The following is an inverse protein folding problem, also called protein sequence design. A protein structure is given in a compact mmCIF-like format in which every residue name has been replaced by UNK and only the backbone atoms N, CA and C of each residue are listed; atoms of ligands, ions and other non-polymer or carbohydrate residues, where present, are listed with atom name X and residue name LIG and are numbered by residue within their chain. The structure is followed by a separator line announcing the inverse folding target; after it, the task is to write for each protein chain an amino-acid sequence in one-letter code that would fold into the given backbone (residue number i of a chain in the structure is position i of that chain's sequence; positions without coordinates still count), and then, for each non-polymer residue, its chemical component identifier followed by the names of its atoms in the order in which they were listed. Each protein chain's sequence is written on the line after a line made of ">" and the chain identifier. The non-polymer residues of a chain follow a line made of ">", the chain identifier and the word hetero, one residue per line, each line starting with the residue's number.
data_IF_448293334229
#
_entry.id   IF_448293334229
#
_cell.length_a   1.000
_cell.length_b   1.000
_cell.length_c   1.000
_cell.angle_alpha   90.00
_cell.angle_beta   90.00
_cell.angle_gamma   90.00
#
_symmetry.space_group_name_H-M   'P 1'
#
loop_
_entity.id
_entity.type
_entity.pdbx_description
1 polymer ?
#
# COMPACT_ATOMS: atom_id res chain seq x y z
N UNK A 1 -31.43 -35.21 -43.25
CA UNK A 1 -30.08 -34.73 -42.82
C UNK A 1 -29.78 -33.37 -42.55
N UNK A 2 -30.05 -32.84 -43.99
CA UNK A 2 -30.23 -31.15 -43.98
C UNK A 2 -30.83 -30.27 -43.14
N UNK A 3 -31.60 -30.72 -43.10
CA UNK A 3 -33.41 -30.13 -42.56
C UNK A 3 -32.91 -29.78 -40.25
N UNK A 4 -31.83 -30.87 -39.99
CA UNK A 4 -31.15 -31.18 -38.57
C UNK A 4 -30.29 -30.34 -38.82
N UNK A 5 -29.39 -30.35 -39.97
CA UNK A 5 -28.40 -29.53 -39.79
C UNK A 5 -28.66 -28.06 -39.45
N UNK A 6 -29.93 -27.53 -40.78
CA UNK A 6 -30.12 -26.25 -40.19
C UNK A 6 -30.94 -25.49 -39.10
N UNK A 7 -31.18 -26.72 -38.60
CA UNK A 7 -31.80 -26.23 -36.99
C UNK A 7 -30.76 -26.06 -35.64
N UNK A 8 -29.76 -26.92 -36.03
CA UNK A 8 -28.20 -26.98 -35.22
C UNK A 8 -27.50 -25.71 -35.68
N UNK A 9 -28.14 -24.93 -36.43
CA UNK A 9 -27.12 -24.04 -36.77
C UNK A 9 -27.83 -22.59 -36.39
N UNK A 10 -29.18 -22.95 -36.39
CA UNK A 10 -30.99 -21.30 -35.73
C UNK A 10 -30.15 -21.80 -34.20
N UNK A 11 -30.27 -22.43 -33.73
CA UNK A 11 -29.75 -22.82 -32.44
C UNK A 11 -28.51 -22.22 -32.11
N UNK A 12 -27.47 -22.32 -32.89
CA UNK A 12 -25.86 -22.08 -32.32
C UNK A 12 -26.43 -21.08 -32.38
N UNK A 13 -26.69 -19.85 -33.43
CA UNK A 13 -26.98 -18.63 -33.33
C UNK A 13 -27.30 -18.08 -32.53
N UNK A 14 -28.92 -18.38 -32.43
CA UNK A 14 -29.64 -18.04 -31.11
C UNK A 14 -28.82 -18.01 -29.55
N UNK A 15 -28.22 -18.86 -29.53
CA UNK A 15 -27.13 -19.27 -28.07
C UNK A 15 -25.82 -18.04 -28.09
N UNK A 16 -25.34 -17.51 -29.98
CA UNK A 16 -24.39 -16.66 -29.51
C UNK A 16 -25.22 -14.94 -29.31
N UNK A 17 -26.75 -15.01 -29.52
CA UNK A 17 -27.49 -14.01 -29.06
C UNK A 17 -27.67 -13.76 -27.74
N UNK A 18 -27.71 -14.83 -27.23
CA UNK A 18 -27.96 -14.63 -25.91
C UNK A 18 -27.03 -14.08 -24.58
N UNK A 19 -25.19 -14.49 -25.23
CA UNK A 19 -24.54 -14.38 -24.64
C UNK A 19 -23.49 -13.20 -25.04
N UNK A 20 -24.12 -12.27 -25.95
CA UNK A 20 -24.20 -11.00 -26.23
C UNK A 20 -25.02 -10.28 -25.46
N UNK A 21 -26.30 -10.29 -25.35
CA UNK A 21 -27.33 -9.70 -24.42
C UNK A 21 -27.05 -9.85 -23.08
N UNK A 22 -26.26 -10.83 -22.72
CA UNK A 22 -26.17 -11.22 -21.09
C UNK A 22 -24.50 -10.18 -20.93
N UNK A 23 -23.72 -10.28 -21.85
CA UNK A 23 -22.68 -9.32 -21.42
C UNK A 23 -22.56 -8.26 -21.50
N UNK A 24 -23.51 -7.51 -22.55
CA UNK A 24 -23.88 -6.00 -23.02
C UNK A 24 -25.12 -5.48 -21.76
N UNK A 25 -25.72 -6.15 -20.82
CA UNK A 25 -26.62 -6.03 -19.69
C UNK A 25 -26.10 -6.15 -18.44
N UNK A 26 -24.36 -6.38 -18.22
CA UNK A 26 -23.70 -6.19 -16.76
C UNK A 26 -23.36 -4.84 -17.30
N UNK A 27 -22.66 -3.98 -18.32
CA UNK A 27 -22.05 -2.70 -18.65
C UNK A 27 -22.71 -1.79 -17.86
N UNK A 28 -24.90 -1.93 -18.27
CA UNK A 28 -25.50 -0.68 -17.78
C UNK A 28 -25.85 -0.70 -16.58
N UNK A 29 -25.80 -1.09 -15.39
CA UNK A 29 -25.38 -1.43 -13.88
C UNK A 29 -24.64 -0.65 -13.45
N UNK A 30 -23.14 -0.92 -13.70
CA UNK A 30 -22.13 -0.48 -12.87
C UNK A 30 -21.54 1.28 -13.06
N UNK A 31 -21.15 1.50 -11.48
CA UNK A 31 -20.73 2.85 -11.38
C UNK A 31 -19.58 3.21 -12.26
N UNK A 32 -19.34 4.45 -12.71
CA UNK A 32 -18.93 5.14 -13.48
C UNK A 32 -17.42 5.07 -13.02
N UNK A 33 -16.68 4.67 -11.62
CA UNK A 33 -15.78 4.56 -11.22
C UNK A 33 -15.45 3.34 -11.85
N UNK A 34 -16.04 2.39 -12.14
CA UNK A 34 -15.49 1.15 -12.66
C UNK A 34 -15.41 0.96 -13.98
N UNK A 35 -16.42 1.37 -14.41
CA UNK A 35 -16.76 1.90 -16.04
C UNK A 35 -14.96 2.22 -16.56
N UNK A 36 -14.29 3.20 -16.05
CA UNK A 36 -13.58 3.67 -16.24
C UNK A 36 -12.05 3.07 -15.91
N UNK A 37 -12.12 2.05 -15.42
CA UNK A 37 -10.99 1.18 -14.93
C UNK A 37 -10.87 0.27 -15.56
N UNK A 38 -12.17 -0.14 -16.36
CA UNK A 38 -12.35 -1.91 -17.33
C UNK A 38 -11.95 -1.84 -18.55
N UNK A 39 -11.91 -0.41 -18.89
CA UNK A 39 -11.71 -0.25 -20.44
C UNK A 39 -10.58 -0.89 -21.08
N UNK A 40 -10.82 -1.46 -22.54
CA UNK A 40 -9.92 -2.16 -22.79
C UNK A 40 -9.47 -3.59 -22.37
N UNK A 41 -10.78 -4.20 -21.59
CA UNK A 41 -10.90 -5.53 -20.99
C UNK A 41 -12.10 -6.51 -21.50
N UNK A 42 -12.43 -7.43 -21.68
CA UNK A 42 -12.83 -8.51 -22.04
C UNK A 42 -13.60 -9.41 -20.87
N UNK A 43 -14.54 -9.96 -20.74
CA UNK A 43 -14.53 -10.99 -19.98
C UNK A 43 -14.16 -12.22 -19.70
N UNK A 44 -14.33 -12.64 -18.97
CA UNK A 44 -13.50 -14.34 -18.49
C UNK A 44 -14.35 -15.07 -17.89
N UNK A 45 -13.35 -16.48 -17.63
CA UNK A 45 -13.79 -17.04 -16.53
C UNK A 45 -12.49 -17.51 -15.91
N UNK A 46 -12.92 -17.60 -14.31
CA UNK A 46 -12.09 -18.09 -13.30
C UNK A 46 -12.95 -18.93 -12.23
N UNK A 47 -12.52 -19.70 -12.26
CA UNK A 47 -12.36 -20.97 -11.09
C UNK A 47 -11.17 -21.27 -9.92
N UNK A 48 -11.45 -19.74 -9.35
CA UNK A 48 -10.87 -19.75 -8.88
C UNK A 48 -11.02 -18.99 -7.09
N UNK A 49 -10.40 -19.36 -5.90
CA UNK A 49 -10.60 -18.92 -5.00
C UNK A 49 -9.62 -17.17 -4.36
N UNK A 50 -10.37 -16.54 -4.51
CA UNK A 50 -9.71 -15.06 -3.91
C UNK A 50 -9.79 -14.60 -3.06
N UNK A 51 -9.68 -15.47 -2.13
CA UNK A 51 -9.14 -15.28 -0.97
C UNK A 51 -8.45 -14.11 -0.42
N UNK A 52 -7.02 -14.90 -1.09
CA UNK A 52 -5.31 -14.23 -0.96
C UNK A 52 -5.70 -12.73 -0.97
N UNK A 53 -6.74 -12.30 -2.02
CA UNK A 53 -6.64 -10.72 -2.80
C UNK A 53 -7.04 -10.17 -1.65
N UNK A 54 -8.67 -11.10 -1.69
CA UNK A 54 -9.52 -10.10 -0.44
C UNK A 54 -8.56 -9.78 0.92
N UNK A 55 -8.21 -11.00 1.15
CA UNK A 55 -7.22 -11.03 2.69
C UNK A 55 -6.37 -10.31 3.01
N UNK A 56 -5.19 -9.92 1.30
CA UNK A 56 -4.16 -9.52 1.21
C UNK A 56 -3.85 -7.62 2.19
N UNK A 57 -3.19 -7.62 3.08
CA UNK A 57 -2.79 -6.96 4.19
C UNK A 57 -1.38 -6.37 4.35
N UNK A 58 -0.77 -6.29 3.05
CA UNK A 58 0.38 -5.60 2.63
C UNK A 58 0.25 -4.44 2.77
N UNK A 59 -0.77 -3.99 2.27
CA UNK A 59 -1.17 -2.27 2.91
C UNK A 59 -2.71 -1.79 3.47
N UNK A 60 -2.26 -1.04 4.20
CA UNK A 60 -3.56 -1.24 4.95
C UNK A 60 -4.82 -0.24 4.36
N UNK A 61 -6.12 -0.46 4.21
CA UNK A 61 -6.97 -0.10 3.65
C UNK A 61 -7.22 1.85 4.43
N UNK A 62 -7.17 2.77 3.38
CA UNK A 62 -7.32 3.88 3.69
C UNK A 62 -8.69 4.50 2.97
N UNK A 63 -9.51 4.99 3.63
CA UNK A 63 -11.21 4.76 3.15
C UNK A 63 -11.92 6.81 4.28
N UNK A 64 -12.61 6.75 3.54
CA UNK A 64 -13.74 7.77 4.36
C UNK A 64 -15.11 7.71 3.87
N UNK A 65 -15.86 8.18 5.05
CA UNK A 65 -17.17 8.06 5.22
C UNK A 65 -18.18 9.84 5.34
N UNK A 66 -19.35 9.88 4.50
CA UNK A 66 -20.17 11.13 4.38
C UNK A 66 -19.22 11.81 3.47
N UNK A 67 -19.76 13.14 2.96
CA UNK A 67 -19.76 14.13 2.29
C UNK A 67 -18.38 15.52 3.29
N UNK A 68 -18.11 15.07 4.20
CA UNK A 68 -17.08 15.61 4.69
C UNK A 68 -15.94 14.73 4.45
N UNK A 69 -15.84 13.88 3.89
CA UNK A 69 -14.90 12.56 3.87
C UNK A 69 -13.96 12.51 5.62
N UNK A 70 -15.15 12.44 6.14
CA UNK A 70 -14.85 11.67 7.70
C UNK A 70 -13.51 10.39 7.55
N UNK A 71 -12.69 10.00 8.10
CA UNK A 71 -12.05 9.29 7.86
C UNK A 71 -12.39 8.24 8.38
N UNK A 72 -12.50 6.98 7.37
CA UNK A 72 -12.75 5.78 7.93
C UNK A 72 -11.60 4.88 7.93
N UNK A 73 -11.55 4.18 8.95
CA UNK A 73 -10.94 2.37 8.63
C UNK A 73 -11.33 1.61 8.96
N UNK A 74 -11.31 0.50 8.11
CA UNK A 74 -11.96 -1.01 8.26
C UNK A 74 -10.71 -1.83 8.07
N UNK A 75 -10.79 -2.95 8.74
CA UNK A 75 -10.31 -4.08 8.93
C UNK A 75 -10.89 -5.55 8.80
N UNK A 76 -10.13 -5.99 7.87
CA UNK A 76 -10.79 -7.59 7.62
C UNK A 76 -10.03 -8.60 9.04
N UNK A 77 -10.67 -8.84 9.28
CA UNK A 77 -10.06 -10.69 10.47
C UNK A 77 -10.50 -11.51 10.02
N UNK A 78 -11.46 -12.16 9.11
CA UNK A 78 -11.70 -13.11 8.36
C UNK A 78 -12.21 -13.18 6.94
N UNK A 79 -11.78 -13.61 6.23
CA UNK A 79 -12.36 -13.80 4.76
C UNK A 79 -12.27 -15.40 4.21
N UNK A 80 -13.66 -15.73 3.89
CA UNK A 80 -13.50 -17.44 3.61
C UNK A 80 -14.46 -17.34 2.80
N UNK A 81 -14.38 -17.88 1.50
CA UNK A 81 -14.93 -18.43 0.42
C UNK A 81 -15.95 -19.47 1.01
N UNK A 82 -17.25 -19.09 0.74
CA UNK A 82 -18.61 -19.80 0.67
C UNK A 82 -18.69 -20.95 0.00
N UNK A 83 -19.04 -20.00 -1.17
CA UNK A 83 -19.05 -20.71 -3.06
C UNK A 83 -18.40 -20.28 -3.59
N UNK A 84 -18.45 -20.76 -4.40
CA UNK A 84 -17.85 -20.11 -5.73
C UNK A 84 -18.32 -18.74 -6.51
N UNK A 85 -17.10 -17.79 -5.87
CA UNK A 85 -17.45 -16.56 -5.93
C UNK A 85 -18.13 -15.65 -5.09
N UNK A 86 -18.37 -16.17 -3.98
CA UNK A 86 -19.33 -16.02 -2.87
C UNK A 86 -18.26 -15.83 -1.37
N UNK A 87 -17.95 -14.90 -0.77
CA UNK A 87 -16.93 -14.99 0.46
C UNK A 87 -17.80 -14.49 1.73
N UNK A 88 -17.95 -14.79 2.95
CA UNK A 88 -18.15 -14.56 3.82
C UNK A 88 -16.97 -13.67 4.62
N UNK A 89 -17.12 -12.50 5.29
CA UNK A 89 -16.16 -11.42 5.91
C UNK A 89 -16.54 -11.23 7.31
N UNK A 90 -15.43 -11.19 8.07
CA UNK A 90 -15.70 -10.73 9.46
C UNK A 90 -14.66 -9.54 9.44
N UNK A 91 -15.13 -8.47 10.34
CA UNK A 91 -14.12 -7.18 10.32
C UNK A 91 -14.64 -5.94 11.07
N UNK A 92 -14.08 -5.50 11.57
CA UNK A 92 -14.21 -3.98 12.10
C UNK A 92 -13.79 -2.49 11.01
N UNK A 93 -15.16 -1.45 11.41
CA UNK A 93 -14.78 -0.22 11.02
C UNK A 93 -14.76 0.55 12.41
N UNK A 94 -13.98 1.69 11.82
CA UNK A 94 -13.45 2.85 12.86
C UNK A 94 -13.96 4.33 12.07
N UNK A 95 -14.63 4.80 12.80
CA UNK A 95 -14.82 6.41 12.96
C UNK A 95 -15.23 7.37 13.70
N UNK A 96 -13.71 8.33 13.88
CA UNK A 96 -13.59 8.64 14.84
C UNK A 96 -13.16 7.68 15.76
N UNK A 97 -13.66 7.62 17.23
CA UNK A 97 -13.67 6.75 18.36
C UNK A 97 -14.56 5.52 18.01
N UNK A 98 -15.51 5.50 17.44
CA UNK A 98 -16.76 4.94 17.37
C UNK A 98 -16.22 3.05 16.79
N UNK A 99 -15.90 2.49 17.14
CA UNK A 99 -15.46 1.09 16.55
C UNK A 99 -16.70 0.41 16.83
N UNK A 100 -17.03 -0.07 15.55
CA UNK A 100 -18.40 -1.76 14.84
C UNK A 100 -17.52 -2.79 14.68
N UNK A 101 -17.91 -4.03 15.05
CA UNK A 101 -17.77 -5.08 14.56
C UNK A 101 -18.59 -5.00 13.06
N UNK A 102 -18.39 -5.74 12.33
CA UNK A 102 -19.21 -6.12 10.96
C UNK A 102 -19.37 -8.01 10.32
N UNK A 103 -20.48 -8.61 10.35
CA UNK A 103 -20.18 -9.26 9.58
C UNK A 103 -20.58 -9.41 7.94
N UNK A 104 -20.19 -9.78 6.76
CA UNK A 104 -20.96 -9.84 5.46
C UNK A 104 -20.47 -10.72 4.73
N UNK A 105 -20.55 -10.19 3.39
CA UNK A 105 -20.02 -10.61 1.97
C UNK A 105 -19.92 -10.02 1.40
N UNK A 106 -18.91 -10.76 0.28
CA UNK A 106 -18.83 -10.20 -1.23
C UNK A 106 -19.02 -10.85 -2.05
N UNK A 107 -19.97 -11.24 -3.31
CA UNK A 107 -20.42 -11.41 -4.32
C UNK A 107 -19.59 -11.05 -5.76
N UNK A 108 -18.61 -11.96 -6.40
CA UNK A 108 -17.82 -11.65 -7.43
C UNK A 108 -18.84 -11.68 -8.42
N UNK A 109 -19.26 -10.86 -9.57
CA UNK A 109 -20.54 -10.42 -10.58
C UNK A 109 -19.84 -10.77 -11.83
N UNK A 110 -18.57 -10.03 -11.85
CA UNK A 110 -17.96 -10.38 -13.37
C UNK A 110 -16.30 -10.49 -13.11
N UNK A 111 -15.95 -11.25 -14.45
CA UNK A 111 -14.22 -11.29 -13.79
C UNK A 111 -13.91 -10.85 -15.48
N UNK A 112 -13.02 -10.45 -15.55
CA UNK A 112 -12.11 -9.26 -16.81
C UNK A 112 -10.97 -9.51 -17.25
N UNK A 113 -10.76 -9.98 -18.30
CA UNK A 113 -8.83 -10.08 -18.56
C UNK A 113 -8.44 -8.84 -19.28
N UNK A 114 -7.80 -7.77 -19.18
CA UNK A 114 -7.26 -7.07 -20.09
C UNK A 114 -6.59 -7.51 -21.31
N UNK A 115 -7.22 -6.44 -22.12
CA UNK A 115 -6.71 -6.92 -23.78
C UNK A 115 -5.33 -6.48 -24.34
N UNK A 116 -4.95 -5.57 -23.57
CA UNK A 116 -3.37 -4.94 -23.15
C UNK A 116 -2.78 -4.79 -22.38
N UNK A 117 -2.68 -5.94 -21.30
CA UNK A 117 -1.73 -5.26 -20.14
C UNK A 117 -0.01 -5.13 -20.35
N UNK A 118 -0.29 -3.90 -19.20
CA UNK A 118 0.87 -3.42 -19.00
C UNK A 118 2.06 -4.74 -18.71
N UNK A 119 3.41 -4.62 -18.17
CA UNK A 119 4.64 -5.23 -18.09
C UNK A 119 5.22 -5.16 -16.65
N UNK A 120 5.16 -3.83 -16.27
CA UNK A 120 5.56 -3.55 -15.56
C UNK A 120 7.31 -2.16 -15.41
N UNK A 121 7.96 -1.99 -14.72
CA UNK A 121 9.05 -1.32 -15.47
C UNK A 121 9.91 -2.19 -16.76
N UNK A 122 10.14 -1.21 -17.52
CA UNK A 122 10.93 -1.68 -18.66
C UNK A 122 10.80 -3.25 -19.03
N UNK A 123 9.27 -3.44 -19.23
CA UNK A 123 8.68 -4.94 -19.29
C UNK A 123 9.57 -5.92 -18.83
N UNK A 124 9.52 -6.05 -17.30
CA UNK A 124 10.39 -6.51 -16.23
C UNK A 124 9.65 -8.10 -16.38
N UNK A 125 8.02 -7.72 -16.35
CA UNK A 125 7.19 -8.93 -15.66
C UNK A 125 6.49 -9.73 -17.20
N UNK A 126 7.17 -9.66 -18.36
CA UNK A 126 6.94 -9.84 -19.50
C UNK A 126 7.56 -11.25 -19.39
N UNK A 127 6.31 -12.29 -20.08
CA UNK A 127 6.68 -13.28 -20.20
C UNK A 127 6.24 -14.17 -18.87
N UNK A 128 6.37 -13.70 -17.29
CA UNK A 128 6.23 -14.38 -16.09
C UNK A 128 5.19 -14.10 -15.49
N UNK A 129 4.13 -14.02 -16.48
CA UNK A 129 2.52 -14.41 -16.35
C UNK A 129 1.84 -14.59 -17.62
N UNK A 130 1.04 -15.32 -17.39
CA UNK A 130 0.04 -16.07 -18.21
C UNK A 130 -1.47 -14.71 -18.72
N UNK A 131 -2.07 -13.85 -18.11
CA UNK A 131 -3.17 -13.30 -18.22
C UNK A 131 -2.97 -12.23 -17.04
N UNK A 132 -3.53 -10.60 -17.18
CA UNK A 132 -3.54 -9.87 -15.65
C UNK A 132 -5.23 -9.36 -16.28
N UNK A 133 -6.24 -9.04 -14.66
CA UNK A 133 -7.04 -8.76 -15.12
C UNK A 133 -7.92 -7.86 -14.16
N UNK A 134 -9.11 -8.26 -13.74
CA UNK A 134 -9.88 -7.66 -12.82
C UNK A 134 -11.17 -8.44 -12.13
N UNK A 135 -11.40 -8.08 -11.29
CA UNK A 135 -12.79 -8.86 -10.74
C UNK A 135 -14.11 -7.15 -10.39
N UNK A 136 -14.99 -7.90 -10.42
CA UNK A 136 -15.87 -6.73 -10.10
C UNK A 136 -16.70 -7.85 -8.75
N UNK A 137 -16.98 -6.92 -7.92
CA UNK A 137 -17.92 -7.79 -7.21
C UNK A 137 -18.92 -6.50 -6.14
N UNK A 138 -20.02 -7.33 -5.65
CA UNK A 138 -20.61 -6.31 -4.51
C UNK A 138 -20.45 -6.95 -3.01
N UNK A 139 -20.55 -6.09 -2.31
CA UNK A 139 -20.05 -6.17 -1.12
C UNK A 139 -21.30 -5.34 -0.20
N UNK A 140 -21.74 -6.27 1.13
CA UNK A 140 -22.60 -6.00 1.98
C UNK A 140 -22.07 -6.28 3.09
N UNK A 141 -21.75 -5.37 4.10
CA UNK A 141 -21.16 -5.64 5.93
C UNK A 141 -21.93 -4.65 6.83
N UNK A 142 -22.63 -5.59 7.46
CA UNK A 142 -23.96 -5.68 8.42
C UNK A 142 -22.93 -5.32 9.88
N UNK A 143 -22.93 -3.89 10.30
CA UNK A 143 -21.85 -3.96 12.11
C UNK A 143 -23.22 -4.42 12.79
N UNK A 144 -22.57 -4.88 13.96
CA UNK A 144 -23.34 -5.10 14.83
C UNK A 144 -24.41 -4.01 15.12
N UNK A 145 -25.60 -4.89 15.20
CA UNK A 145 -27.06 -3.92 15.55
C UNK A 145 -26.81 -3.07 17.19
N UNK A 146 -26.06 -3.52 17.93
CA UNK A 146 -26.21 -3.42 19.08
C UNK A 146 -25.17 -2.39 19.80
N UNK A 147 -24.35 -1.48 18.71
CA UNK A 147 -23.07 -1.05 19.09
C UNK A 147 -23.38 0.22 18.78
N UNK A 148 -23.12 1.29 19.21
CA UNK A 148 -23.32 2.26 19.19
C UNK A 148 -23.13 2.75 17.68
N UNK A 149 -23.81 4.14 17.04
CA UNK A 149 -24.16 4.32 15.65
C UNK A 149 -23.68 3.36 14.69
N UNK A 150 -23.98 2.07 14.58
CA UNK A 150 -23.82 0.93 13.79
C UNK A 150 -25.19 1.56 12.37
N UNK A 151 -24.57 0.65 11.47
CA UNK A 151 -25.65 0.73 10.15
C UNK A 151 -24.73 -0.68 9.29
N UNK A 152 -24.97 -0.67 7.66
CA UNK A 152 -24.70 -1.39 7.05
C UNK A 152 -23.43 -0.51 6.06
N UNK A 153 -22.57 -1.42 5.82
CA UNK A 153 -21.97 -0.82 4.39
C UNK A 153 -22.34 -1.27 3.00
N UNK A 154 -23.00 -1.13 2.07
CA UNK A 154 -23.24 -1.69 0.73
C UNK A 154 -22.72 -1.08 -0.34
N UNK A 155 -22.35 -1.95 -1.62
CA UNK A 155 -21.61 -1.31 -3.04
C UNK A 155 -20.78 -2.26 -3.42
N UNK A 156 -19.90 -1.35 -4.37
CA UNK A 156 -19.23 -2.20 -5.68
C UNK A 156 -17.89 -2.35 -4.78
N UNK A 157 -16.80 -3.46 -4.95
CA UNK A 157 -15.62 -4.07 -4.97
C UNK A 157 -14.81 -3.77 -6.56
N UNK A 158 -14.06 -3.60 -6.78
CA UNK A 158 -12.88 -3.48 -8.15
C UNK A 158 -11.79 -4.37 -7.43
N UNK A 159 -11.35 -5.15 -8.11
CA UNK A 159 -10.03 -5.54 -7.16
C UNK A 159 -9.13 -6.26 -8.72
N UNK A 160 -7.64 -6.21 -8.55
CA UNK A 160 -6.85 -6.32 -9.69
C UNK A 160 -5.62 -7.85 -9.05
N UNK A 161 -5.70 -8.63 -10.43
CA UNK A 161 -5.02 -9.49 -10.35
C UNK A 161 -4.09 -9.87 -11.56
N UNK A 162 -3.10 -10.78 -11.34
CA UNK A 162 -2.50 -11.82 -12.64
C UNK A 162 -2.66 -13.39 -12.48
N UNK A 163 -2.27 -13.85 -13.43
CA UNK A 163 -2.82 -15.08 -12.98
C UNK A 163 -0.93 -15.83 -13.23
N UNK A 164 -0.01 -16.22 -13.06
CA UNK A 164 1.28 -16.85 -12.57
C UNK A 164 1.52 -17.96 -13.59
N UNK A 165 2.44 -18.19 -14.00
CA UNK A 165 2.48 -19.08 -15.53
C UNK A 165 1.90 -20.54 -14.78
N UNK A 166 2.15 -20.66 -13.12
CA UNK A 166 1.77 -22.17 -12.51
C UNK A 166 0.28 -22.12 -12.26
N UNK A 167 -0.54 -21.43 -13.09
CA UNK A 167 -2.16 -21.23 -12.86
C UNK A 167 -2.71 -20.54 -11.07
N UNK A 168 -1.82 -20.05 -10.94
CA UNK A 168 -1.99 -19.26 -9.54
C UNK A 168 -2.53 -17.71 -10.16
N UNK A 169 -3.70 -17.51 -9.56
CA UNK A 169 -4.23 -15.82 -9.12
C UNK A 169 -3.96 -15.31 -8.15
N UNK A 170 -3.18 -13.87 -8.17
CA UNK A 170 -2.38 -13.35 -7.19
C UNK A 170 -2.76 -12.10 -7.09
N UNK A 171 -2.64 -11.43 -6.33
CA UNK A 171 -2.55 -9.87 -5.90
C UNK A 171 -1.80 -9.26 -7.24
N UNK A 172 -2.64 -8.22 -7.93
CA UNK A 172 -1.62 -7.45 -9.14
C UNK A 172 -0.89 -6.19 -8.44
N UNK A 173 0.34 -6.52 -8.27
CA UNK A 173 1.16 -5.81 -7.44
C UNK A 173 2.22 -5.08 -8.55
N UNK A 174 2.21 -5.37 -9.76
CA UNK A 174 2.77 -5.21 -11.37
C UNK A 174 3.70 -3.41 -11.09
N UNK A 175 2.36 -2.75 -11.29
CA UNK A 175 2.28 -1.44 -10.82
C UNK A 175 2.64 -0.63 -9.80
N UNK A 176 3.12 -1.22 -8.63
CA UNK A 176 2.89 -0.69 -7.61
C UNK A 176 3.95 0.51 -7.17
N UNK A 177 4.43 0.96 -8.21
CA UNK A 177 5.59 1.84 -8.19
C UNK A 177 4.99 3.07 -8.60
N UNK A 178 4.12 3.28 -9.73
CA UNK A 178 3.87 3.99 -10.58
C UNK A 178 2.10 4.90 -9.14
N UNK A 179 2.29 6.08 -9.67
CA UNK A 179 1.62 7.61 -8.97
C UNK A 179 -0.15 6.46 -8.52
N UNK A 180 -0.63 6.57 -10.14
CA UNK A 180 -1.73 6.12 -9.95
C UNK A 180 -2.18 4.79 -9.37
N UNK A 181 -1.51 4.28 -8.80
CA UNK A 181 -1.75 3.01 -8.86
C UNK A 181 -2.76 2.72 -7.47
N UNK A 182 -3.25 1.45 -7.44
CA UNK A 182 -4.96 0.93 -6.64
C UNK A 182 -5.14 -0.53 -6.42
N UNK A 183 -5.47 -0.84 -5.58
CA UNK A 183 -6.11 -2.19 -5.64
C UNK A 183 -7.11 -2.30 -4.46
N UNK A 184 -7.99 -3.45 -4.40
CA UNK A 184 -9.11 -3.62 -3.55
C UNK A 184 -9.75 -2.45 -3.26
N UNK A 185 -10.24 -1.66 -4.29
CA UNK A 185 -11.20 -0.37 -4.08
C UNK A 185 -12.74 -0.74 -4.27
N UNK A 186 -13.24 -0.27 -2.67
CA UNK A 186 -14.46 -0.33 -2.40
C UNK A 186 -15.33 0.99 -2.58
N UNK A 187 -16.42 1.16 -3.16
CA UNK A 187 -17.08 2.24 -3.21
C UNK A 187 -18.51 2.08 -2.93
N UNK A 188 -19.49 2.84 -1.95
CA UNK A 188 -20.32 2.44 -1.77
C UNK A 188 -21.30 3.24 -0.83
N UNK A 189 -22.19 3.39 0.21
CA UNK A 189 -22.95 3.72 0.88
C UNK A 189 -23.02 3.27 2.36
N UNK A 190 -22.90 3.55 3.18
CA UNK A 190 -22.76 3.28 4.82
C UNK A 190 -24.58 3.60 5.31
N UNK A 191 -25.42 3.14 6.13
CA UNK A 191 -26.81 3.23 6.17
C UNK A 191 -26.76 3.10 7.29
N UNK A 192 -27.28 4.06 8.40
CA UNK A 192 -27.63 3.60 9.91
C UNK A 192 -28.72 2.80 10.10
N UNK A 193 -28.89 2.07 10.99
CA UNK A 193 -29.65 1.65 11.31
C UNK A 193 -30.83 2.09 11.89
N UNK A 194 -30.03 3.34 13.31
CA UNK A 194 -31.29 3.93 13.66
C UNK A 194 -32.08 4.98 13.28
N UNK A 195 -30.96 5.90 12.25
CA UNK A 195 -31.57 7.01 11.93
C UNK A 195 -31.72 6.67 10.15
N UNK A 196 -31.55 5.59 9.91
CA UNK A 196 -32.05 5.52 7.98
C UNK A 196 -31.09 5.79 7.19
N UNK A 197 -30.36 6.99 7.72
CA UNK A 197 -29.83 8.14 6.72
C UNK A 197 -28.73 7.36 5.93
N UNK A 198 -28.07 7.63 4.65
CA UNK A 198 -27.27 6.93 4.06
C UNK A 198 -25.99 8.08 4.33
N UNK A 199 -24.71 7.84 3.66
CA UNK A 199 -23.46 8.27 3.61
C UNK A 199 -22.51 7.71 2.52
N UNK A 200 -22.29 8.90 1.98
CA UNK A 200 -21.14 7.86 0.57
C UNK A 200 -20.08 7.47 1.19
N UNK A 201 -19.61 6.68 1.30
CA UNK A 201 -17.96 5.84 1.81
C UNK A 201 -17.14 5.22 0.68
N UNK A 202 -16.12 5.25 0.52
CA UNK A 202 -15.39 4.56 -0.13
C UNK A 202 -13.85 4.26 0.60
N UNK A 203 -13.29 3.06 0.42
CA UNK A 203 -11.87 2.84 0.55
C UNK A 203 -11.10 1.69 0.02
N UNK A 204 -9.86 1.84 0.38
CA UNK A 204 -9.35 1.30 -0.53
C UNK A 204 -7.69 0.96 -0.23
N UNK A 205 -6.80 0.22 -1.18
CA UNK A 205 -5.37 -0.09 -1.02
C UNK A 205 -4.32 1.29 -1.86
N UNK A 206 -3.65 1.40 -1.29
CA UNK A 206 -2.47 2.92 -2.10
C UNK A 206 -3.59 3.32 -2.60
N UNK A 207 -4.98 3.97 -3.00
CA UNK A 207 -5.64 4.94 -3.26
C UNK A 207 -7.07 4.33 -3.01
N UNK A 208 -7.93 5.57 -2.48
CA UNK A 208 -9.26 5.60 -2.32
C UNK A 208 -10.02 6.17 -3.84
N UNK A 209 -11.02 4.92 -4.10
CA UNK A 209 -11.77 5.48 -5.49
C UNK A 209 -13.00 6.40 -5.06
N UNK A 210 -13.08 7.35 -6.02
CA UNK A 210 -14.23 8.47 -6.02
C UNK A 210 -13.92 9.29 -4.96
N UNK A 211 -12.66 9.49 -4.52
CA UNK A 211 -11.98 10.63 -3.70
C UNK A 211 -12.56 11.87 -3.89
N UNK A 212 -12.50 12.28 -5.45
CA UNK A 212 -12.78 13.68 -5.49
C UNK A 212 -11.42 14.85 -4.96
N UNK A 213 -11.83 15.84 -4.38
CA UNK A 213 -10.89 16.98 -4.06
C UNK A 213 -10.32 16.21 -2.31
N UNK A 214 -10.59 15.06 -2.01
CA UNK A 214 -10.36 14.91 -0.84
C UNK A 214 -8.29 14.77 -1.00
N UNK A 215 -8.21 13.51 -2.05
CA UNK A 215 -6.74 12.89 -2.96
C UNK A 215 -5.94 14.10 -3.53
N UNK A 216 -5.25 15.10 -3.56
CA UNK A 216 -4.31 16.04 -3.99
C UNK A 216 -2.98 15.43 -4.47
N UNK A 217 -2.78 14.06 -3.56
CA UNK A 217 -1.70 13.95 -3.73
C UNK A 217 -0.73 13.18 -5.22
N UNK A 218 0.36 14.01 -5.62
CA UNK A 218 0.63 13.94 -7.11
C UNK A 218 1.22 12.21 -7.44
N UNK A 219 2.14 11.62 -5.97
CA UNK A 219 2.77 10.38 -6.04
C UNK A 219 1.80 9.40 -5.02
N UNK A 220 1.56 10.01 -4.13
CA UNK A 220 1.04 8.82 -3.22
C UNK A 220 -0.38 9.34 -2.34
N UNK A 221 -1.24 8.79 -2.11
CA UNK A 221 -2.76 9.26 -1.19
C UNK A 221 -2.13 10.48 -0.62
N UNK A 222 -2.68 11.62 -0.37
CA UNK A 222 -2.04 12.96 -0.11
C UNK A 222 -3.32 13.56 0.48
N UNK A 223 -3.98 13.84 1.67
CA UNK A 223 -5.30 14.57 2.32
C UNK A 223 -5.26 16.14 2.03
N UNK A 224 -6.01 16.36 1.19
CA UNK A 224 -6.07 17.75 1.26
C UNK A 224 -6.39 18.48 2.68
N UNK A 225 -5.50 19.64 2.50
CA UNK A 225 -5.46 19.99 3.92
C UNK A 225 -6.79 20.48 5.16
N UNK A 226 -7.96 20.89 3.96
CA UNK A 226 -9.19 21.01 3.92
C UNK A 226 -9.88 20.20 4.98
N UNK A 227 -9.27 18.67 5.22
CA UNK A 227 -10.27 17.96 5.42
C UNK A 227 -9.82 17.18 6.62
N UNK A 228 -8.28 17.80 6.51
CA UNK A 228 -7.43 17.03 7.80
C UNK A 228 -7.89 16.83 9.29
N UNK A 229 -8.72 17.49 10.00
CA UNK A 229 -9.61 17.89 10.87
C UNK A 229 -10.70 16.95 10.99
N UNK A 230 -10.99 16.36 9.87
CA UNK A 230 -12.12 15.22 9.30
C UNK A 230 -11.21 13.55 9.99
N UNK A 231 -10.24 13.48 10.86
CA UNK A 231 -9.57 12.31 11.59
C UNK A 231 -8.96 12.48 10.94
N UNK A 232 -8.17 12.78 9.70
CA UNK A 232 -6.96 12.50 8.98
C UNK A 232 -5.58 13.64 9.96
N UNK A 233 -5.39 14.17 10.57
CA UNK A 233 -4.68 14.45 11.66
C UNK A 233 -3.25 13.12 11.99
N UNK A 234 -2.12 13.38 11.45
CA UNK A 234 -1.14 12.55 11.82
C UNK A 234 -1.35 12.46 13.27
N UNK A 235 -1.91 10.96 13.49
CA UNK A 235 -1.85 10.21 15.19
C UNK A 235 -1.63 9.03 15.47
N UNK A 236 -1.96 8.05 14.28
CA UNK A 236 -1.98 6.74 15.27
C UNK A 236 -1.45 5.74 13.88
N UNK A 237 -1.62 6.16 12.34
CA UNK A 237 -0.81 5.66 11.26
C UNK A 237 0.73 5.43 11.71
N UNK A 238 0.88 6.27 11.38
CA UNK A 238 2.69 6.83 11.73
C UNK A 238 3.02 6.31 12.86
N UNK A 239 2.28 6.15 14.07
CA UNK A 239 3.11 5.66 15.17
C UNK A 239 3.40 3.96 14.55
N UNK A 240 2.19 3.47 14.00
CA UNK A 240 2.56 1.75 13.92
C UNK A 240 3.80 1.71 12.98
N UNK A 241 3.38 2.85 11.60
CA UNK A 241 4.53 2.66 11.07
C UNK A 241 5.91 2.52 11.47
N UNK A 242 5.84 3.93 12.16
CA UNK A 242 7.15 4.31 12.81
C UNK A 242 7.54 3.13 14.02
N UNK A 243 6.97 2.35 14.73
CA UNK A 243 7.37 1.13 15.55
C UNK A 243 7.69 0.20 14.91
N UNK A 244 8.15 -0.14 13.81
CA UNK A 244 8.77 -0.86 12.88
C UNK A 244 10.30 -0.53 12.82
N UNK A 245 10.52 0.63 12.82
CA UNK A 245 11.81 1.39 13.15
C UNK A 245 12.59 2.28 14.58
N UNK A 246 11.31 1.82 15.13
CA UNK A 246 11.75 2.14 17.15
C UNK A 246 13.23 1.64 16.86
N UNK A 247 14.07 1.81 17.94
CA UNK A 247 15.03 0.90 17.84
C UNK A 247 16.28 2.31 18.04
N UNK A 248 17.87 1.12 18.11
CA UNK A 248 19.29 1.61 18.06
C UNK A 248 19.63 0.81 16.84
N UNK A 249 20.55 1.59 16.02
CA UNK A 249 21.16 1.22 14.91
C UNK A 249 22.75 1.67 14.83
N UNK A 250 23.77 0.66 14.82
CA UNK A 250 25.29 0.93 14.54
C UNK A 250 25.98 0.41 13.73
N UNK A 251 27.01 1.00 13.43
CA UNK A 251 28.18 0.67 12.48
C UNK A 251 29.15 1.10 12.82
N UNK A 252 30.09 0.57 12.44
CA UNK A 252 32.00 0.55 13.08
C UNK A 252 32.60 0.33 11.72
N UNK A 253 32.79 1.61 11.23
CA UNK A 253 33.42 1.22 9.84
C UNK A 253 35.02 1.61 9.99
N UNK A 254 35.72 0.60 9.49
CA UNK A 254 37.21 0.88 9.50
C UNK A 254 38.24 1.19 8.32
N UNK A 255 38.53 2.09 8.12
CA UNK A 255 39.04 3.32 6.86
C UNK A 255 40.31 2.16 7.41
N UNK A 256 41.13 1.92 6.45
CA UNK A 256 42.23 1.17 5.99
C UNK A 256 43.17 2.25 5.08
N UNK A 257 44.26 3.05 5.63
CA UNK A 257 45.17 3.22 5.07
C UNK A 257 46.07 2.62 3.72
N UNK A 258 45.49 2.45 2.34
CA UNK A 258 46.24 1.74 1.53
C UNK A 258 46.52 3.27 0.30
N UNK A 259 47.54 3.49 0.62
CA UNK A 259 48.15 4.65 -0.28
C UNK A 259 49.54 5.32 0.35
N UNK A 260 50.12 6.14 -0.45
CA UNK A 260 51.31 6.65 -0.51
C UNK A 260 51.83 7.14 1.06
N UNK A 261 50.19 7.76 1.48
CA UNK A 261 50.21 8.33 2.93
C UNK A 261 50.12 7.45 4.45
N UNK A 262 50.65 6.63 4.00
CA UNK A 262 50.95 5.50 5.22
C UNK A 262 51.90 6.07 6.63
N UNK A 263 51.29 6.36 7.57
CA UNK A 263 52.58 6.82 8.79
C UNK A 263 52.87 5.53 9.60
N UNK A 264 53.84 4.91 9.30
CA UNK A 264 54.07 3.74 10.24
C UNK A 264 53.46 4.07 11.73
N UNK A 265 53.15 3.22 12.04
CA UNK A 265 52.32 3.58 13.90
C UNK A 265 51.17 4.05 14.06
N UNK A 266 50.62 4.53 13.06
CA UNK A 266 49.05 4.64 12.96
C UNK A 266 48.08 3.77 12.26
N UNK A 267 47.89 2.76 13.30
CA UNK A 267 46.66 1.74 13.24
C UNK A 267 45.07 1.89 12.54
N UNK A 268 44.92 0.93 11.88
CA UNK A 268 43.88 1.41 11.17
C UNK A 268 42.60 2.14 12.22
N UNK A 269 42.05 2.94 11.22
CA UNK A 269 40.90 3.71 12.36
C UNK A 269 39.76 3.74 12.62
N UNK A 270 38.74 3.27 13.39
CA UNK A 270 37.55 3.40 13.48
C UNK A 270 36.61 4.53 13.38
N UNK A 271 35.75 4.57 12.81
CA UNK A 271 34.73 5.62 12.51
C UNK A 271 33.39 4.74 13.38
N UNK A 272 32.86 4.88 14.34
CA UNK A 272 31.23 4.76 14.76
C UNK A 272 30.60 5.52 14.89
N UNK A 273 29.33 5.04 13.71
CA UNK A 273 27.71 5.71 13.98
C UNK A 273 26.43 5.14 14.92
N UNK A 274 26.56 5.85 15.73
CA UNK A 274 25.48 5.25 16.32
C UNK A 274 23.91 5.95 15.98
N UNK A 275 22.61 5.62 15.64
CA UNK A 275 21.08 6.06 14.85
C UNK A 275 20.45 5.49 16.52
N UNK A 276 19.81 6.36 16.66
CA UNK A 276 18.21 5.68 17.86
C UNK A 276 17.38 6.83 17.65
N UNK A 277 16.66 5.98 17.09
CA UNK A 277 14.93 6.38 17.19
C UNK A 277 13.99 5.61 17.50
N UNK A 278 13.61 7.10 18.56
CA UNK A 278 12.83 6.78 19.28
C UNK A 278 11.39 7.41 19.08
N UNK A 279 10.08 7.43 19.82
CA UNK A 279 8.86 7.83 19.40
C UNK A 279 9.06 9.33 18.84
N UNK A 280 9.58 10.12 20.08
CA UNK A 280 9.51 11.51 19.54
C UNK A 280 10.78 11.82 19.78
N UNK A 281 11.68 11.55 19.34
CA UNK A 281 13.24 11.48 19.28
C UNK A 281 13.76 10.60 18.30
N UNK A 282 15.01 11.38 17.60
CA UNK A 282 16.06 10.84 16.41
C UNK A 282 17.12 11.35 16.73
N UNK A 283 18.47 10.84 17.32
CA UNK A 283 19.83 11.03 17.50
C UNK A 283 20.78 10.32 16.80
N UNK A 284 21.67 11.44 16.32
CA UNK A 284 22.86 10.34 15.34
C UNK A 284 24.00 10.83 16.19
N UNK A 285 24.89 10.25 16.57
CA UNK A 285 25.98 10.35 16.27
C UNK A 285 27.39 10.04 15.71
N UNK A 286 27.85 10.26 15.80
CA UNK A 286 29.48 9.73 14.52
C UNK A 286 30.98 10.05 16.44
N UNK A 287 31.31 8.76 16.45
CA UNK A 287 32.50 9.27 17.04
C UNK A 287 33.82 8.08 16.56
N UNK A 288 34.90 9.22 16.33
CA UNK A 288 36.14 8.04 15.58
C UNK A 288 36.92 9.22 15.30
N UNK A 289 38.03 9.13 13.98
CA UNK A 289 39.05 9.64 13.63
C UNK A 289 39.02 11.40 13.54
N UNK A 290 39.22 11.86 14.11
CA UNK A 290 39.08 13.42 14.33
C UNK A 290 37.64 14.14 14.12
N UNK A 291 36.68 13.09 14.57
CA UNK A 291 34.84 13.02 14.04
C UNK A 291 34.26 12.75 15.14
N UNK A 292 34.02 13.59 15.77
CA UNK A 292 33.47 13.74 16.57
C UNK A 292 31.62 14.69 16.55
N UNK A 293 30.49 14.08 16.57
CA UNK A 293 29.49 14.78 16.77
C UNK A 293 28.19 14.02 17.59
N UNK A 294 27.50 14.85 17.89
CA UNK A 294 26.05 14.48 18.25
C UNK A 294 24.76 15.56 17.72
N UNK A 295 23.49 14.43 16.80
CA UNK A 295 22.74 15.69 16.33
C UNK A 295 21.56 14.67 16.27
N UNK A 296 20.35 16.07 16.91
CA UNK A 296 19.20 15.59 16.98
C UNK A 296 18.20 15.81 15.85
N UNK A 297 17.54 14.54 15.20
CA UNK A 297 16.46 14.31 14.27
C UNK A 297 15.51 14.51 14.36
N UNK A 298 14.61 14.96 13.50
CA UNK A 298 13.76 14.57 13.28
C UNK A 298 13.02 13.33 12.08
N UNK A 299 12.08 12.83 12.19
CA UNK A 299 11.52 12.18 10.68
C UNK A 299 10.67 13.24 10.02
N UNK A 300 11.76 13.07 8.85
CA UNK A 300 11.28 13.11 7.35
C UNK A 300 9.95 12.84 6.86
N UNK A 301 10.54 11.20 6.45
CA UNK A 301 9.20 10.56 5.79
C UNK A 301 9.52 9.43 6.03
N UNK A 302 8.54 8.40 6.04
CA UNK A 302 8.22 7.11 6.24
C UNK A 302 8.11 6.33 5.12
N UNK A 303 8.61 5.38 4.45
CA UNK A 303 7.87 4.52 3.44
C UNK A 303 8.41 3.04 4.26
N UNK A 304 7.24 2.26 3.35
CA UNK A 304 7.19 0.91 3.39
C UNK A 304 8.77 0.01 4.04
N UNK A 305 9.88 0.91 3.31
CA UNK A 305 11.40 -0.17 3.30
C UNK A 305 11.99 0.89 3.84
N UNK A 306 11.60 2.04 3.97
CA UNK A 306 12.87 3.44 4.11
C UNK A 306 12.26 3.93 5.64
N UNK A 307 13.09 5.00 6.19
CA UNK A 307 13.33 6.15 7.05
C UNK A 307 13.79 6.67 6.53
N UNK A 308 13.30 8.32 6.66
CA UNK A 308 14.41 9.39 6.44
C UNK A 308 14.38 10.24 7.62
N UNK A 309 15.29 11.05 8.08
CA UNK A 309 15.78 11.74 8.74
C UNK A 309 15.96 12.90 8.53
N UNK A 310 15.51 14.03 9.23
CA UNK A 310 15.81 15.44 8.84
C UNK A 310 16.76 16.05 10.32
N UNK A 311 17.75 16.56 9.73
CA UNK A 311 18.73 17.28 10.68
C UNK A 311 17.60 18.33 11.41
N UNK A 312 17.73 18.94 12.95
CA UNK A 312 17.02 19.50 13.79
C UNK A 312 17.90 20.63 14.41
N UNK A 313 18.86 20.00 14.71
CA UNK A 313 20.19 20.60 15.45
C UNK A 313 21.28 19.92 16.20
N UNK A 314 22.61 20.27 15.77
CA UNK A 314 23.78 20.13 16.60
C UNK A 314 23.48 19.88 18.16
N UNK A 315 23.55 18.88 18.49
CA UNK A 315 23.43 18.55 20.51
C UNK A 315 25.23 18.88 20.32
N UNK A 316 26.01 18.23 20.41
CA UNK A 316 27.61 18.31 20.74
C UNK A 316 28.31 18.48 19.05
N UNK A 317 29.97 18.49 19.10
CA UNK A 317 30.45 18.19 18.42
C UNK A 317 31.75 18.92 17.76
N UNK A 318 32.23 19.18 17.30
CA UNK A 318 33.53 19.26 16.21
C UNK A 318 33.30 20.40 14.78
N UNK A 319 31.90 19.76 14.46
CA UNK A 319 31.40 19.55 13.17
C UNK A 319 31.15 20.81 12.78
N UNK A 320 31.75 22.20 11.89
CA UNK A 320 31.12 23.11 11.44
C UNK A 320 30.49 22.88 10.23
N UNK A 321 29.00 22.49 10.48
CA UNK A 321 28.11 22.47 9.12
C UNK A 321 27.18 23.22 9.02
N UNK A 322 26.89 24.37 8.59
CA UNK A 322 26.25 25.61 9.04
C UNK A 322 24.67 24.94 8.32
N UNK A 323 24.88 24.10 7.47
CA UNK A 323 23.22 23.49 6.59
C UNK A 323 23.52 22.14 6.44
N UNK A 324 22.59 20.98 6.67
CA UNK A 324 22.86 19.84 6.29
C UNK A 324 21.97 19.71 5.18
N UNK A 325 22.03 18.68 4.27
CA UNK A 325 21.63 18.85 3.12
C UNK A 325 20.06 17.61 3.21
N UNK A 326 18.84 18.07 2.45
CA UNK A 326 17.58 16.95 3.35
C UNK A 326 17.83 15.78 2.06
N UNK A 327 17.84 14.37 2.26
CA UNK A 327 17.26 14.08 3.60
C UNK A 327 18.72 14.05 4.38
N UNK A 328 18.75 14.47 5.78
CA UNK A 328 20.45 14.28 6.49
C UNK A 328 20.78 12.75 6.24
N UNK A 329 19.94 11.97 6.54
CA UNK A 329 20.27 10.31 6.33
C UNK A 329 18.90 9.50 6.25
N UNK A 330 18.93 8.40 5.30
CA UNK A 330 17.97 7.40 5.08
C UNK A 330 18.49 6.43 5.54
N UNK A 331 17.85 5.05 6.35
CA UNK A 331 17.98 4.25 6.32
C UNK A 331 16.79 3.33 5.70
N UNK A 332 17.36 2.01 5.02
CA UNK A 332 16.81 1.11 3.89
C UNK A 332 16.56 -0.40 4.94
N UNK A 333 15.44 -0.63 4.92
CA UNK A 333 15.38 -2.59 4.84
C UNK A 333 15.27 -3.28 3.73
N UNK A 334 16.12 -4.33 3.90
CA UNK A 334 15.89 -5.31 2.74
C UNK A 334 15.94 -6.64 2.96
N UNK A 335 15.11 -7.08 3.09
CA UNK A 335 15.15 -8.40 3.63
C UNK A 335 14.98 -8.53 5.12
N UNK A 336 16.34 -8.80 5.48
CA UNK A 336 17.34 -9.38 7.06
C UNK A 336 18.13 -7.76 7.31
N UNK A 337 18.47 -6.89 6.08
CA UNK A 337 19.54 -6.32 6.29
C UNK A 337 19.36 -5.32 6.26
N UNK A 338 19.91 -4.01 6.59
CA UNK A 338 19.74 -2.81 7.14
C UNK A 338 20.34 -2.42 6.63
N UNK A 339 20.10 -0.89 6.40
CA UNK A 339 21.43 0.01 5.48
C UNK A 339 20.83 1.35 5.58
N UNK A 340 22.18 2.22 5.94
CA UNK A 340 22.04 3.66 5.94
C UNK A 340 22.89 4.52 4.54
N UNK A 341 21.84 5.22 4.32
CA UNK A 341 22.72 6.25 3.37
C UNK A 341 22.85 7.51 3.61
N UNK A 342 23.49 8.19 4.15
CA UNK A 342 23.96 9.57 3.90
C UNK A 342 24.83 10.57 3.21
N UNK A 343 25.00 11.67 3.09
CA UNK A 343 26.37 12.51 2.45
C UNK A 343 27.79 12.73 3.85
N UNK A 344 27.25 12.24 5.09
CA UNK A 344 28.08 12.45 5.87
C UNK A 344 28.42 11.12 6.92
N UNK A 345 27.86 10.17 6.12
CA UNK A 345 28.45 8.69 6.61
C UNK A 345 29.72 8.13 5.23
N UNK A 346 30.80 7.64 5.58
CA UNK A 346 31.52 7.16 4.61
C UNK A 346 31.93 5.94 4.60
N UNK A 347 32.02 5.57 3.73
CA UNK A 347 32.51 3.87 3.56
C UNK A 347 33.71 3.68 3.83
N UNK A 348 34.23 2.54 3.70
CA UNK A 348 35.43 2.32 3.96
C UNK A 348 36.93 2.43 3.07
N UNK A 349 36.25 2.99 1.93
CA UNK A 349 37.17 3.73 0.70
C UNK A 349 36.66 4.83 0.88
N UNK A 350 36.45 6.08 2.00
CA UNK A 350 36.81 7.48 1.88
C UNK A 350 35.18 7.74 1.21
N UNK A 351 34.62 6.53 0.78
CA UNK A 351 33.04 7.38 -0.39
C UNK A 351 31.76 7.85 0.67
N UNK A 352 31.15 8.85 0.44
CA UNK A 352 29.95 9.34 0.64
C UNK A 352 29.22 8.84 -0.34
N UNK A 353 27.80 9.31 0.36
CA UNK A 353 26.48 8.80 0.55
C UNK A 353 26.59 7.26 -0.29
N UNK A 354 26.85 5.97 0.47
CA UNK A 354 26.59 4.64 -0.26
C UNK A 354 26.16 4.14 1.15
N UNK A 355 25.44 2.95 0.42
CA UNK A 355 24.99 2.18 1.35
C UNK A 355 25.74 1.59 2.15
N UNK A 356 25.83 1.46 3.04
CA UNK A 356 26.29 1.15 4.57
C UNK A 356 25.34 -0.05 5.64
N UNK A 357 25.57 -0.94 5.35
CA UNK A 357 25.26 -2.10 6.78
C UNK A 357 24.89 -1.76 7.99
N UNK A 358 24.13 -1.67 8.66
CA UNK A 358 23.70 -1.31 10.17
C UNK A 358 23.42 -2.65 11.04
N UNK A 359 24.01 -2.81 12.20
CA UNK A 359 23.16 -3.46 12.94
C UNK A 359 22.37 -3.14 13.69
N UNK A 360 21.18 -3.75 14.07
CA UNK A 360 20.12 -3.32 14.74
C UNK A 360 19.76 -4.05 15.92
N UNK A 361 19.68 -3.33 16.95
CA UNK A 361 19.30 -3.74 18.45
C UNK A 361 18.03 -2.80 19.13
N UNK A 362 17.14 -3.78 19.10
CA UNK A 362 15.57 -3.97 20.04
C UNK A 362 16.11 -3.00 21.30
N UNK A 363 15.28 -1.59 21.63
CA UNK A 363 15.64 -0.97 23.11
C UNK A 363 14.79 -1.79 23.87
#
# INVERSE_FOLDING_TARGET
>A
MKKLLNSLALLLLVLSFLNCEASSKVHSYLPKWILSKIEGTKTTNIHTNFYRILSDKRINYIGFIGSNYQRLKIEFHRVQMKNAGQYDVVGISIVKKNRCHFHGTINIIDNREFISPTFGVDESMKGKFKRRGCSIAKYRFEEDPNEAGSGFFSGYLLFFWYETNNNRIIYDDIDDYSDPYCNNQYAGIWQSYKTKKGKPCAWGQYRIPISGDLDIGAAEFSVNPKYLHNGWEDSEDKHEELSDWIGSYETSITCGLKGKDYIPGTGAVSINYDITIGKDSCIVTCAGFQSYYSVACTIYEIKSNSISLKFKKLLDGDTFVEHYEMPFLTIYRDKQNIYVKSLYITDKEGRNNKLILLKRYEL
#
